data_IF_906521011253
#
_entry.id   IF_906521011253
#
_cell.length_a   1.000
_cell.length_b   1.000
_cell.length_c   1.000
_cell.angle_alpha   90.00
_cell.angle_beta   90.00
_cell.angle_gamma   90.00
#
_symmetry.space_group_name_H-M   'P 1'
#
loop_
_entity.id
_entity.type
_entity.pdbx_description
1 polymer ?
#
# COMPACT_ATOMS: atom_id res chain seq x y z
N UNK A 1 11.84 13.80 -36.13
CA UNK A 1 10.48 13.65 -36.01
C UNK A 1 10.45 13.40 -34.29
N UNK A 2 10.34 13.84 -33.51
CA UNK A 2 9.82 13.56 -31.85
C UNK A 2 8.78 13.71 -31.54
N UNK A 3 8.37 12.22 -31.42
CA UNK A 3 6.82 11.75 -31.20
C UNK A 3 6.87 12.24 -29.37
N UNK A 4 6.65 13.99 -29.35
CA UNK A 4 6.38 14.21 -28.09
C UNK A 4 5.38 13.51 -27.49
N UNK A 5 5.67 12.53 -26.61
CA UNK A 5 4.43 11.71 -26.46
C UNK A 5 4.17 12.37 -24.79
N UNK A 6 3.25 12.53 -25.48
CA UNK A 6 2.29 13.66 -24.28
C UNK A 6 2.00 12.32 -23.10
N UNK A 7 2.85 12.46 -22.17
CA UNK A 7 3.21 11.49 -21.21
C UNK A 7 1.74 11.86 -20.42
N UNK A 8 0.93 11.09 -20.51
CA UNK A 8 -0.82 10.57 -19.70
C UNK A 8 -0.21 10.97 -18.30
N UNK A 9 -0.83 12.15 -17.43
CA UNK A 9 -0.31 11.60 -16.08
C UNK A 9 -1.96 10.96 -15.63
N UNK A 10 -0.47 10.08 -14.74
CA UNK A 10 -2.05 8.59 -14.14
C UNK A 10 -2.21 9.77 -12.72
N UNK A 11 -3.18 9.99 -12.86
CA UNK A 11 -3.48 10.97 -11.25
C UNK A 11 -3.88 9.76 -10.14
N UNK A 12 -4.27 8.44 -10.97
CA UNK A 12 -5.29 7.66 -9.69
C UNK A 12 -4.01 6.09 -9.78
N UNK A 13 -2.99 5.54 -8.70
CA UNK A 13 -3.42 4.15 -8.98
C UNK A 13 -4.40 3.25 -8.18
N UNK A 14 -4.48 2.11 -8.42
CA UNK A 14 -5.50 0.88 -8.06
C UNK A 14 -4.91 0.06 -7.55
N UNK A 15 -3.92 0.09 -6.52
CA UNK A 15 -3.46 -0.95 -6.37
C UNK A 15 -4.23 -2.17 -5.34
N UNK A 16 -3.84 -4.00 -5.89
CA UNK A 16 -4.47 -4.56 -4.93
C UNK A 16 -3.79 -5.04 -3.95
N UNK A 17 -4.31 -5.29 -2.29
CA UNK A 17 -3.79 -5.87 -1.29
C UNK A 17 -4.10 -7.23 -1.19
N UNK A 18 -3.13 -8.34 -1.53
CA UNK A 18 -3.57 -9.83 -1.36
C UNK A 18 -3.34 -10.49 0.12
N UNK A 19 -3.14 -11.87 0.54
CA UNK A 19 -2.50 -12.50 1.68
C UNK A 19 -1.51 -13.38 1.02
N UNK A 20 -0.09 -13.49 1.22
CA UNK A 20 0.51 -13.83 0.62
C UNK A 20 0.54 -15.54 1.53
N UNK A 21 0.39 -16.86 0.22
CA UNK A 21 0.57 -17.77 0.87
C UNK A 21 1.82 -18.34 2.03
N UNK A 22 3.04 -17.83 1.85
CA UNK A 22 3.98 -18.11 2.34
C UNK A 22 4.40 -18.07 3.57
N UNK A 23 3.46 -17.29 4.68
CA UNK A 23 3.35 -17.74 5.97
C UNK A 23 2.61 -15.82 5.75
N UNK A 24 1.48 -16.34 7.27
CA UNK A 24 0.78 -14.59 7.53
C UNK A 24 1.77 -13.55 8.00
N UNK A 25 2.86 -14.47 9.02
CA UNK A 25 3.63 -13.50 9.70
C UNK A 25 4.68 -12.83 9.00
N UNK A 26 5.52 -13.16 8.16
CA UNK A 26 6.63 -13.27 7.20
C UNK A 26 6.24 -11.90 6.17
N UNK A 27 5.01 -11.77 5.41
CA UNK A 27 4.48 -10.75 4.35
C UNK A 27 4.95 -10.98 2.95
N UNK A 28 4.99 -10.34 1.96
CA UNK A 28 5.19 -10.65 0.95
C UNK A 28 6.67 -11.02 0.58
N UNK A 29 7.48 -11.40 -0.15
CA UNK A 29 8.54 -11.53 -0.79
C UNK A 29 9.55 -10.26 -1.01
N UNK A 30 10.28 -9.78 -0.98
CA UNK A 30 10.93 -8.76 -0.93
C UNK A 30 11.84 -8.74 -2.90
N UNK A 31 11.20 -8.40 -3.60
CA UNK A 31 11.75 -7.97 -5.17
C UNK A 31 11.96 -6.92 -5.43
N UNK A 32 12.65 -6.96 -6.50
CA UNK A 32 13.77 -5.84 -7.09
C UNK A 32 13.11 -5.80 -8.40
N UNK A 33 12.39 -4.57 -8.84
CA UNK A 33 11.60 -4.41 -9.90
C UNK A 33 12.32 -3.13 -10.95
N UNK A 34 12.49 -3.63 -12.12
CA UNK A 34 13.06 -2.42 -13.09
C UNK A 34 11.28 -1.84 -13.62
N UNK A 35 12.09 0.05 -13.64
CA UNK A 35 10.58 0.84 -14.42
C UNK A 35 11.13 0.87 -15.73
N UNK A 36 10.82 1.49 -16.64
CA UNK A 36 11.28 1.76 -17.98
C UNK A 36 12.18 2.82 -18.09
N UNK A 37 12.08 4.14 -17.03
CA UNK A 37 13.58 4.53 -17.54
C UNK A 37 14.71 3.63 -16.94
N UNK A 38 15.09 2.48 -16.40
CA UNK A 38 16.23 1.75 -15.82
C UNK A 38 15.95 1.99 -14.45
N UNK A 39 15.60 2.63 -13.67
CA UNK A 39 15.18 3.07 -12.46
C UNK A 39 14.72 1.38 -11.63
N UNK A 40 15.63 0.82 -10.57
CA UNK A 40 15.40 -0.25 -9.70
C UNK A 40 14.97 0.35 -8.30
N UNK A 41 14.07 -0.53 -8.11
CA UNK A 41 13.70 -0.45 -6.55
C UNK A 41 13.15 -1.64 -6.12
N UNK A 42 13.60 -1.91 -4.65
CA UNK A 42 13.79 -3.59 -4.13
C UNK A 42 12.41 -2.94 -2.57
N UNK A 43 11.33 -3.75 -3.47
CA UNK A 43 10.56 -3.39 -2.07
C UNK A 43 9.33 -4.89 -1.98
N UNK A 44 8.58 -5.06 -0.90
CA UNK A 44 7.41 -6.03 -0.91
C UNK A 44 6.21 -5.64 -1.56
N UNK A 45 6.22 -4.43 -1.89
CA UNK A 45 4.93 -3.58 -2.57
C UNK A 45 4.68 -2.85 -3.17
N UNK A 46 4.77 -4.24 -4.81
CA UNK A 46 5.11 -3.12 -5.86
C UNK A 46 4.14 -1.55 -6.25
N UNK A 47 2.82 -1.65 -5.73
CA UNK A 47 2.14 -0.68 -5.69
C UNK A 47 2.64 0.70 -5.14
N UNK A 48 3.24 0.80 -4.21
CA UNK A 48 3.85 2.06 -3.04
C UNK A 48 4.97 2.54 -4.57
N UNK A 49 5.53 1.15 -4.82
CA UNK A 49 7.17 1.74 -5.59
C UNK A 49 6.51 2.32 -7.25
N UNK A 50 5.17 1.48 -7.85
CA UNK A 50 4.81 2.18 -8.58
C UNK A 50 4.44 3.34 -8.83
N UNK A 51 3.53 3.80 -7.36
CA UNK A 51 3.18 5.20 -7.38
C UNK A 51 3.66 5.82 -6.82
N UNK A 52 4.99 5.63 -7.02
CA UNK A 52 6.16 6.93 -6.77
C UNK A 52 6.87 6.80 -8.34
N UNK A 53 7.12 6.00 -8.96
CA UNK A 53 7.90 6.27 -9.97
C UNK A 53 6.90 6.76 -11.09
N UNK A 54 5.65 6.68 -10.84
CA UNK A 54 4.49 7.37 -11.97
C UNK A 54 4.12 9.25 -11.21
N UNK A 55 4.64 9.35 -10.47
CA UNK A 55 4.00 10.49 -9.36
C UNK A 55 2.62 10.50 -9.40
N UNK A 56 1.89 9.65 -9.47
CA UNK A 56 0.45 9.46 -8.88
C UNK A 56 0.41 10.26 -7.56
N UNK A 57 -0.59 11.42 -8.14
CA UNK A 57 -1.56 12.20 -6.84
C UNK A 57 -2.40 11.45 -5.71
N UNK A 58 -2.69 10.05 -6.24
CA UNK A 58 -3.75 9.38 -5.05
C UNK A 58 -3.58 8.00 -5.59
N UNK A 59 -3.62 7.30 -4.27
CA UNK A 59 -3.82 5.12 -4.64
C UNK A 59 -5.19 5.13 -3.63
N UNK A 60 -5.69 4.24 -4.60
CA UNK A 60 -6.93 3.85 -4.01
C UNK A 60 -6.17 2.07 -3.36
N UNK A 61 -6.15 1.54 -2.41
CA UNK A 61 -5.91 0.40 -2.24
C UNK A 61 -6.81 -0.42 -1.59
N UNK A 62 -6.78 -1.49 -2.25
CA UNK A 62 -7.89 -2.33 -2.23
C UNK A 62 -7.60 -4.00 -1.68
N UNK A 63 -8.24 -4.23 -0.55
CA UNK A 63 -8.31 -5.46 -0.05
C UNK A 63 -9.42 -6.07 0.54
N UNK A 64 -9.49 -7.75 1.14
CA UNK A 64 -10.08 -8.01 2.24
C UNK A 64 -10.11 -8.02 3.53
N UNK A 65 -10.94 -8.33 4.31
CA UNK A 65 -10.93 -8.14 5.80
C UNK A 65 -9.56 -8.92 6.25
N UNK A 66 -9.39 -9.66 5.09
CA UNK A 66 -7.83 -11.01 5.88
C UNK A 66 -6.72 -10.85 5.03
N UNK A 67 -6.76 -9.50 3.99
CA UNK A 67 -5.75 -9.05 3.57
C UNK A 67 -4.79 -8.13 4.58
N UNK A 68 -3.38 -7.92 4.17
CA UNK A 68 -1.99 -8.31 4.50
C UNK A 68 -1.99 -6.68 5.44
N UNK A 69 -3.13 -5.70 5.88
CA UNK A 69 -3.25 -4.50 6.05
C UNK A 69 -2.30 -4.15 7.22
N UNK A 70 -2.25 -4.69 8.08
CA UNK A 70 -1.21 -4.84 9.36
C UNK A 70 0.21 -4.81 9.12
N UNK A 71 0.95 -5.67 7.81
CA UNK A 71 2.22 -5.83 7.40
C UNK A 71 2.47 -4.52 6.19
N UNK A 72 0.76 -3.99 5.82
CA UNK A 72 1.28 -3.05 4.63
C UNK A 72 1.43 -1.54 6.03
N UNK A 73 0.84 -1.49 7.30
CA UNK A 73 1.24 -0.65 7.86
C UNK A 73 1.92 -0.46 8.66
N UNK A 74 2.91 -1.16 8.83
CA UNK A 74 4.01 -1.56 9.41
C UNK A 74 5.23 -1.21 8.42
N UNK A 75 5.36 -1.84 7.75
CA UNK A 75 6.53 -1.26 6.72
C UNK A 75 6.31 0.15 6.09
N UNK A 76 4.65 1.08 6.14
CA UNK A 76 4.73 2.20 6.12
C UNK A 76 5.15 2.90 6.86
N UNK A 77 4.22 3.01 7.96
CA UNK A 77 4.44 3.67 9.30
C UNK A 77 5.36 3.81 9.88
N UNK A 78 5.87 2.72 9.79
CA UNK A 78 6.98 2.76 11.48
C UNK A 78 6.21 2.07 13.14
N UNK A 79 7.09 2.53 13.50
CA UNK A 79 6.75 2.27 15.07
C UNK A 79 6.09 3.32 15.97
N UNK A 80 6.27 4.61 15.12
CA UNK A 80 6.39 5.75 16.47
C UNK A 80 4.98 6.11 16.10
N UNK A 81 3.89 6.40 15.49
CA UNK A 81 2.96 6.80 15.23
C UNK A 81 1.72 5.66 14.58
N UNK A 82 1.03 6.40 15.93
CA UNK A 82 -0.32 5.56 16.53
C UNK A 82 -0.41 3.71 16.40
N UNK A 83 0.42 3.71 17.45
CA UNK A 83 1.32 2.14 18.52
C UNK A 83 -0.33 1.49 17.92
N UNK A 84 -1.44 1.84 19.28
CA UNK A 84 -2.65 1.30 19.49
C UNK A 84 -3.23 1.14 18.27
N UNK A 85 -3.49 1.90 17.15
CA UNK A 85 -4.05 1.52 16.06
C UNK A 85 -3.52 0.59 15.44
N UNK A 86 -2.18 0.24 15.43
CA UNK A 86 -1.49 -1.08 14.94
C UNK A 86 -2.11 -2.02 15.29
N UNK A 87 -1.88 -2.29 16.76
CA UNK A 87 -2.12 -3.12 17.52
C UNK A 87 -3.97 -3.47 17.40
N UNK A 88 -4.34 -2.74 17.24
CA UNK A 88 -6.33 -2.92 16.77
C UNK A 88 -5.79 -3.55 15.39
N UNK A 89 -5.04 -3.26 14.35
CA UNK A 89 -5.28 -3.83 12.90
C UNK A 89 -4.46 -5.23 13.03
N UNK A 90 -4.04 -5.37 13.70
CA UNK A 90 -3.12 -7.06 13.71
C UNK A 90 -4.11 -7.67 14.25
N UNK A 91 -4.80 -7.23 15.26
CA UNK A 91 -6.25 -8.09 15.69
C UNK A 91 -7.16 -8.29 14.59
N UNK A 92 -7.54 -7.21 14.17
CA UNK A 92 -8.23 -7.06 13.11
C UNK A 92 -8.36 -7.80 12.07
N UNK A 93 -6.97 -8.43 11.37
CA UNK A 93 -6.64 -8.81 10.62
C UNK A 93 -6.76 -10.68 10.86
N UNK A 94 -6.09 -10.76 12.01
CA UNK A 94 -6.44 -12.23 12.40
C UNK A 94 -7.43 -12.39 12.70
N UNK A 95 -8.84 -11.58 12.89
CA UNK A 95 -9.58 -12.06 12.91
C UNK A 95 -10.52 -11.89 12.12
N UNK A 96 -10.64 -11.30 11.03
CA UNK A 96 -10.99 -10.98 9.73
C UNK A 96 -12.29 -10.38 9.42
N UNK A 97 -11.88 -9.49 10.24
CA UNK A 97 -12.89 -8.19 10.80
C UNK A 97 -12.55 -6.80 10.60
N UNK A 98 -11.45 -6.62 9.53
CA UNK A 98 -11.04 -5.28 9.42
C UNK A 98 -11.87 -4.81 8.38
N UNK A 99 -12.48 -3.46 8.90
CA UNK A 99 -13.59 -2.61 8.21
C UNK A 99 -12.83 -1.51 8.07
N UNK A 100 -13.66 -0.26 7.22
CA UNK A 100 -13.46 0.81 7.03
C UNK A 100 -12.96 1.84 7.89
N UNK A 101 -14.12 1.58 8.99
CA UNK A 101 -13.34 2.97 10.02
C UNK A 101 -12.54 2.56 10.70
N UNK A 102 -12.21 1.31 10.60
CA UNK A 102 -10.30 1.28 11.35
C UNK A 102 -9.08 1.50 9.97
N UNK A 103 -9.09 1.35 9.05
CA UNK A 103 -8.52 1.90 7.48
C UNK A 103 -8.81 2.98 7.50
N UNK A 104 -10.10 4.11 8.10
CA UNK A 104 -9.96 5.18 7.77
C UNK A 104 -9.49 5.92 8.74
N UNK A 105 -9.30 5.77 10.11
CA UNK A 105 -8.26 6.03 11.31
C UNK A 105 -6.69 6.03 10.81
N UNK A 106 -6.59 5.26 10.12
CA UNK A 106 -4.80 4.84 9.80
C UNK A 106 -4.77 5.36 8.73
N UNK A 107 -5.71 5.71 7.42
CA UNK A 107 -5.18 6.27 6.29
C UNK A 107 -4.56 7.49 6.42
N UNK A 108 -4.82 8.63 7.69
CA UNK A 108 -3.73 9.94 7.53
C UNK A 108 -2.46 9.11 7.70
N UNK A 109 -1.88 8.42 8.87
CA UNK A 109 -0.79 8.11 8.90
C UNK A 109 0.36 6.99 7.52
N UNK A 110 -0.60 6.16 6.54
CA UNK A 110 -0.41 5.78 5.39
C UNK A 110 -0.27 7.12 4.69
N UNK A 111 -0.93 7.66 4.28
CA UNK A 111 -0.72 9.30 3.58
C UNK A 111 0.87 10.34 4.16
N UNK A 112 0.73 10.54 5.47
CA UNK A 112 1.95 11.34 5.73
C UNK A 112 3.18 10.04 5.28
N UNK A 113 3.54 9.05 5.29
CA UNK A 113 4.37 8.33 5.19
C UNK A 113 5.06 8.31 3.37
N UNK A 114 4.19 7.71 3.08
CA UNK A 114 3.90 7.47 1.32
C UNK A 114 3.81 8.91 0.98
N UNK A 115 3.22 10.04 1.34
CA UNK A 115 3.43 11.33 0.64
C UNK A 115 2.48 11.60 -0.55
N UNK A 116 1.53 10.85 -0.55
CA UNK A 116 0.46 10.90 -1.35
C UNK A 116 -0.78 10.32 -1.08
N UNK A 117 -2.46 11.15 -1.66
CA UNK A 117 -3.31 10.56 -0.57
C UNK A 117 -3.73 8.76 -0.98
N UNK A 118 -4.30 8.57 0.25
CA UNK A 118 -4.33 6.64 0.15
C UNK A 118 -5.89 6.63 0.56
N UNK A 119 -6.66 6.02 -0.41
CA UNK A 119 -8.02 5.76 0.13
C UNK A 119 -7.91 4.00 0.31
N UNK A 120 -7.61 3.67 1.61
CA UNK A 120 -8.20 1.89 1.62
C UNK A 120 -9.47 1.79 1.63
N UNK A 121 -9.86 0.71 0.46
CA UNK A 121 -10.96 0.14 0.37
C UNK A 121 -11.07 -1.21 1.08
N UNK A 122 -11.87 -1.82 1.96
CA UNK A 122 -12.26 -3.20 2.30
C UNK A 122 -12.94 -3.90 1.04
N UNK A 123 -12.96 -4.75 0.70
CA UNK A 123 -14.10 -5.52 -0.27
C UNK A 123 -14.45 -6.87 0.36
N UNK A 124 -15.68 -7.00 0.81
CA UNK A 124 -16.64 -8.20 1.59
C UNK A 124 -17.24 -9.10 0.47
#
# INVERSE_FOLDING_TARGET
MDMDTQKVQVDTLISLLGKSNLDSTTGYRKACYRMPNGERRSTEYFGLALAEHLQVRRMILIGTASSMWDLLVENVAGDDAAEELRIMLFDAVRAGTVGEDLLGKLAPVIEQNVGRKVIPLVIS
#
